data_IF_966688510580
#
_entry.id   IF_966688510580
#
_cell.length_a   1.000
_cell.length_b   1.000
_cell.length_c   1.000
_cell.angle_alpha   90.00
_cell.angle_beta   90.00
_cell.angle_gamma   90.00
#
_symmetry.space_group_name_H-M   'P 1'
#
loop_
_entity.id
_entity.type
_entity.pdbx_description
1 polymer ?
#
# COMPACT_ATOMS: atom_id res chain seq x y z
N UNK A 1 31.91 -8.87 4.28
CA UNK A 1 30.92 -7.94 3.76
C UNK A 1 29.95 -7.41 4.42
N UNK A 2 30.14 -5.90 4.72
CA UNK A 2 28.92 -5.59 5.69
C UNK A 2 27.70 -5.39 4.81
N UNK A 3 26.66 -6.30 5.63
CA UNK A 3 25.34 -6.22 5.41
C UNK A 3 24.52 -4.97 5.59
N UNK A 4 24.42 -4.05 4.16
CA UNK A 4 23.49 -2.93 4.59
C UNK A 4 22.36 -3.45 4.47
N UNK A 5 21.51 -2.89 6.09
CA UNK A 5 20.19 -3.40 6.35
C UNK A 5 19.54 -1.95 6.42
N UNK A 6 18.16 -2.58 7.28
CA UNK A 6 16.91 -1.71 6.90
C UNK A 6 17.61 -0.12 8.07
N UNK A 7 18.28 -0.31 9.02
CA UNK A 7 19.00 0.73 9.00
C UNK A 7 19.47 1.80 8.28
N UNK A 8 20.35 1.06 7.43
CA UNK A 8 20.75 2.66 6.17
C UNK A 8 19.84 2.96 5.36
N UNK A 9 18.47 2.62 4.96
CA UNK A 9 17.06 3.04 4.93
C UNK A 9 17.02 4.40 5.53
N UNK A 10 17.16 4.16 6.96
CA UNK A 10 17.31 5.35 8.01
C UNK A 10 18.43 6.04 7.96
N UNK A 11 19.61 5.87 7.19
CA UNK A 11 20.74 6.97 7.17
C UNK A 11 20.12 7.90 5.68
N UNK A 12 21.00 8.90 6.00
CA UNK A 12 21.57 9.24 4.42
C UNK A 12 22.45 9.51 3.95
N UNK A 13 22.84 9.27 2.94
CA UNK A 13 24.33 9.42 2.29
C UNK A 13 24.27 10.96 2.12
N UNK A 14 25.51 11.26 2.83
CA UNK A 14 25.94 12.79 2.48
C UNK A 14 27.32 12.43 2.53
N UNK A 15 28.25 12.85 1.43
CA UNK A 15 29.27 13.93 0.86
C UNK A 15 28.64 15.22 1.05
N UNK A 16 29.54 15.56 1.65
CA UNK A 16 29.42 17.03 2.41
C UNK A 16 28.33 17.77 3.32
N UNK A 17 28.96 17.53 4.84
CA UNK A 17 28.43 18.64 5.59
C UNK A 17 27.32 19.01 6.21
N UNK A 18 26.21 17.88 5.55
CA UNK A 18 24.42 17.86 6.32
C UNK A 18 24.06 16.68 6.57
N UNK A 19 24.56 16.00 7.01
CA UNK A 19 23.43 14.10 7.26
C UNK A 19 22.40 14.44 7.66
N UNK A 20 21.29 14.74 7.03
CA UNK A 20 19.87 14.76 7.15
C UNK A 20 19.58 13.18 7.90
N UNK A 21 19.81 13.05 8.52
CA UNK A 21 19.24 11.29 9.06
C UNK A 21 17.86 11.29 8.94
N UNK A 22 16.96 10.57 7.97
CA UNK A 22 15.77 9.94 7.62
C UNK A 22 15.06 9.66 8.76
N UNK A 23 14.79 10.73 9.54
CA UNK A 23 14.03 10.54 10.51
C UNK A 23 12.50 9.72 10.55
N UNK A 24 12.64 8.63 9.96
CA UNK A 24 10.97 7.99 9.98
C UNK A 24 10.73 7.69 11.07
N UNK A 25 12.01 7.00 11.89
CA UNK A 25 11.67 6.47 13.04
C UNK A 25 12.73 6.94 13.76
N UNK A 26 12.34 6.71 15.16
CA UNK A 26 13.36 7.06 15.90
C UNK A 26 15.04 6.35 16.10
N UNK A 27 16.02 6.31 16.53
CA UNK A 27 17.29 5.42 16.27
C UNK A 27 17.16 4.02 17.07
N UNK A 28 16.15 4.59 18.30
CA UNK A 28 16.12 3.32 19.47
C UNK A 28 14.98 2.29 18.28
N UNK A 29 13.94 3.06 17.72
CA UNK A 29 12.91 1.98 17.44
C UNK A 29 13.78 1.63 16.29
N UNK A 30 14.07 2.43 15.29
CA UNK A 30 14.85 1.73 13.93
C UNK A 30 15.68 0.40 14.24
N UNK A 31 16.21 0.61 15.50
CA UNK A 31 16.94 -0.68 15.91
C UNK A 31 16.86 -1.54 16.49
N UNK A 32 15.23 -1.17 17.18
CA UNK A 32 14.41 -2.50 17.93
C UNK A 32 13.95 -3.15 16.03
N UNK A 33 13.57 -2.42 15.62
CA UNK A 33 12.66 -2.95 14.15
C UNK A 33 14.21 -4.21 13.61
N UNK A 34 15.12 -3.41 13.28
CA UNK A 34 16.04 -4.47 12.60
C UNK A 34 16.60 -5.75 13.69
N UNK A 35 16.56 -5.37 14.65
CA UNK A 35 16.33 -6.81 15.46
C UNK A 35 16.04 -7.60 15.46
N UNK A 36 14.30 -7.47 15.66
CA UNK A 36 13.20 -7.92 15.68
C UNK A 36 13.27 -8.66 14.25
N UNK A 37 13.27 -8.15 13.12
CA UNK A 37 13.33 -8.63 11.77
C UNK A 37 14.60 -9.89 11.62
N UNK A 38 15.53 -9.35 11.85
CA UNK A 38 17.03 -10.28 12.29
C UNK A 38 16.96 -11.29 13.11
N UNK A 39 16.08 -11.24 14.15
CA UNK A 39 15.52 -12.73 15.01
C UNK A 39 14.12 -13.48 14.16
N UNK A 40 13.92 -12.78 13.34
CA UNK A 40 12.71 -13.57 12.88
C UNK A 40 13.08 -14.27 11.49
N UNK A 41 14.24 -13.85 10.29
CA UNK A 41 14.78 -14.33 9.66
C UNK A 41 15.43 -15.46 10.30
N UNK A 42 16.33 -15.46 11.84
CA UNK A 42 17.24 -16.27 12.44
C UNK A 42 15.79 -17.87 12.53
N UNK A 43 15.06 -17.51 13.37
CA UNK A 43 13.84 -18.77 13.96
C UNK A 43 13.07 -18.92 12.49
N UNK A 44 13.16 -18.10 11.11
CA UNK A 44 12.90 -19.30 9.93
C UNK A 44 13.70 -20.10 9.28
N UNK A 45 15.21 -19.75 9.19
CA UNK A 45 16.04 -20.09 8.83
C UNK A 45 16.37 -21.53 9.98
N UNK A 46 16.42 -21.57 10.71
CA UNK A 46 15.92 -22.74 11.90
C UNK A 46 15.00 -23.85 11.91
N UNK A 47 14.11 -22.95 11.50
CA UNK A 47 12.62 -24.37 11.25
C UNK A 47 12.46 -23.95 12.70
N UNK A 48 12.52 -23.11 14.27
CA UNK A 48 11.87 -22.76 14.94
C UNK A 48 10.59 -22.51 14.83
N UNK A 49 9.69 -21.76 13.99
CA UNK A 49 8.37 -21.62 13.96
C UNK A 49 8.64 -21.36 12.69
N UNK A 50 6.95 -22.09 12.19
CA UNK A 50 6.08 -22.33 11.25
C UNK A 50 6.31 -21.05 10.07
N UNK A 51 6.10 -21.13 8.74
CA UNK A 51 5.81 -20.19 8.07
C UNK A 51 4.62 -19.18 8.15
N UNK A 52 3.44 -19.77 8.53
CA UNK A 52 2.37 -19.40 8.95
C UNK A 52 2.37 -18.29 10.94
N UNK A 53 3.53 -18.73 11.52
CA UNK A 53 3.75 -17.75 12.77
C UNK A 53 5.07 -16.62 12.24
N UNK A 54 5.94 -17.34 11.35
CA UNK A 54 6.58 -16.25 10.78
C UNK A 54 6.00 -14.95 10.40
N UNK A 55 5.08 -15.16 9.24
CA UNK A 55 4.15 -14.14 8.36
C UNK A 55 3.43 -13.51 9.68
N UNK A 56 2.35 -14.33 10.74
CA UNK A 56 1.87 -13.60 11.67
C UNK A 56 2.81 -12.52 12.58
N UNK A 57 3.71 -13.07 12.96
CA UNK A 57 4.58 -12.11 13.78
C UNK A 57 5.63 -10.87 12.69
N UNK A 58 5.91 -10.93 11.72
CA UNK A 58 6.20 -10.16 10.49
C UNK A 58 5.01 -9.26 10.47
N UNK A 59 3.52 -9.30 9.96
CA UNK A 59 1.85 -8.50 10.17
C UNK A 59 2.34 -7.60 11.77
N UNK A 60 2.10 -8.30 12.98
CA UNK A 60 2.98 -7.87 13.95
C UNK A 60 3.54 -6.69 14.30
N UNK A 61 4.93 -6.82 13.68
CA UNK A 61 5.81 -6.04 13.61
C UNK A 61 5.71 -4.99 12.92
N UNK A 62 4.94 -4.66 11.51
CA UNK A 62 4.50 -3.71 10.14
C UNK A 62 3.61 -3.05 11.07
N UNK A 63 2.37 -3.65 11.72
CA UNK A 63 1.34 -2.92 12.29
C UNK A 63 2.02 -2.22 13.73
N UNK A 64 3.04 -2.47 14.20
CA UNK A 64 3.16 -1.95 15.51
C UNK A 64 4.82 -1.10 15.25
N UNK A 65 5.36 -1.12 13.75
CA UNK A 65 6.14 0.28 13.52
C UNK A 65 5.34 0.98 12.78
N UNK A 66 4.42 0.96 12.30
CA UNK A 66 3.56 2.03 11.57
C UNK A 66 3.07 3.10 13.24
N UNK A 67 2.51 2.54 13.98
CA UNK A 67 2.27 3.52 15.10
C UNK A 67 3.00 4.03 15.58
N UNK A 68 4.28 3.62 15.47
CA UNK A 68 5.27 4.93 16.13
C UNK A 68 6.38 5.49 14.78
N UNK A 69 5.91 5.21 13.73
CA UNK A 69 6.02 5.65 11.98
C UNK A 69 6.54 7.49 12.24
N UNK A 70 7.49 8.10 12.27
CA UNK A 70 6.82 9.73 11.71
C UNK A 70 6.86 10.36 10.51
N UNK A 71 5.74 9.84 10.04
CA UNK A 71 4.59 10.42 9.06
C UNK A 71 3.80 10.88 9.22
N UNK A 72 3.16 11.80 7.86
CA UNK A 72 1.92 12.42 8.11
C UNK A 72 0.83 11.50 7.17
N UNK A 73 1.07 10.08 6.88
CA UNK A 73 0.01 9.27 6.75
C UNK A 73 0.64 8.25 6.09
N UNK A 74 1.71 8.49 4.75
CA UNK A 74 2.45 7.58 4.22
C UNK A 74 3.70 7.84 4.27
N UNK A 75 4.72 6.64 4.04
CA UNK A 75 6.28 7.14 3.95
C UNK A 75 6.78 7.53 2.63
N UNK A 76 6.02 8.23 1.99
CA UNK A 76 6.24 8.73 0.86
C UNK A 76 7.65 10.60 1.37
N UNK A 77 7.30 10.74 2.06
CA UNK A 77 8.29 11.60 3.26
C UNK A 77 7.77 11.42 4.90
N UNK A 78 9.04 12.32 5.89
CA UNK A 78 8.99 11.98 6.81
C UNK A 78 9.21 13.66 7.50
N UNK A 79 8.88 13.65 9.32
CA UNK A 79 8.64 14.99 9.40
C UNK A 79 10.20 14.92 10.19
N UNK A 80 10.52 16.67 10.08
CA UNK A 80 11.67 17.32 10.09
C UNK A 80 12.22 16.46 11.59
N UNK A 81 11.19 16.54 12.53
CA UNK A 81 11.40 16.20 14.15
C UNK A 81 10.27 15.40 14.27
N UNK A 82 11.11 14.14 15.46
CA UNK A 82 9.99 13.39 15.70
C UNK A 82 8.84 13.14 16.25
N UNK A 83 7.47 13.15 15.61
CA UNK A 83 5.97 13.44 16.72
C UNK A 83 6.24 12.89 17.78
N UNK A 84 5.74 12.93 18.61
CA UNK A 84 5.02 12.37 20.30
C UNK A 84 5.01 11.17 19.76
N UNK A 85 3.99 10.17 18.60
CA UNK A 85 3.85 8.95 18.53
C UNK A 85 5.49 8.40 18.51
N UNK A 86 5.83 8.71 17.67
CA UNK A 86 7.24 8.52 16.97
C UNK A 86 8.35 8.11 18.44
N UNK A 87 8.53 9.18 19.39
CA UNK A 87 8.97 9.52 20.13
C UNK A 87 8.85 8.22 21.43
N UNK A 88 7.81 7.55 21.30
CA UNK A 88 7.44 5.97 22.36
C UNK A 88 8.35 5.44 21.89
N UNK A 89 8.92 4.18 22.55
CA UNK A 89 9.61 3.02 22.29
C UNK A 89 8.28 1.88 21.92
N UNK A 90 8.71 1.76 20.38
CA UNK A 90 8.14 0.56 19.81
C UNK A 90 7.67 -0.54 20.93
N UNK A 91 6.60 -0.65 20.92
CA UNK A 91 5.95 -2.22 21.74
C UNK A 91 5.43 -3.25 20.81
N UNK A 92 6.03 -4.23 20.96
CA UNK A 92 5.13 -5.12 19.81
C UNK A 92 4.36 -5.88 20.12
N UNK A 93 3.04 -5.56 19.63
CA UNK A 93 1.74 -6.21 19.51
C UNK A 93 1.07 -7.12 18.95
N UNK A 94 0.49 -8.27 19.00
CA UNK A 94 -0.08 -9.38 18.60
C UNK A 94 -1.09 -8.46 16.94
N UNK A 95 -0.65 -8.56 15.67
CA UNK A 95 -1.50 -8.25 14.83
C UNK A 95 -3.14 -9.11 15.09
N UNK A 96 -3.86 -8.35 15.21
CA UNK A 96 -5.89 -9.42 15.52
C UNK A 96 -6.72 -9.51 14.00
N UNK A 97 -6.44 -10.77 14.11
CA UNK A 97 -7.31 -11.21 12.76
C UNK A 97 -8.77 -12.27 13.38
N UNK A 98 -9.72 -12.08 12.98
CA UNK A 98 -10.82 -12.89 13.16
C UNK A 98 -10.73 -14.27 12.99
N UNK A 99 -11.04 -15.68 13.26
CA UNK A 99 -10.89 -16.95 13.21
C UNK A 99 -11.77 -17.33 12.38
N UNK A 100 -11.68 -17.97 10.79
CA UNK A 100 -12.91 -18.10 10.00
C UNK A 100 -12.26 -19.70 9.45
N UNK A 101 -13.12 -20.76 9.68
CA UNK A 101 -12.82 -21.60 9.31
C UNK A 101 -12.93 -22.12 7.36
N UNK A 102 -13.52 -20.85 6.70
CA UNK A 102 -13.40 -21.32 5.27
C UNK A 102 -12.15 -20.89 5.09
N UNK A 103 -11.63 -21.64 3.58
CA UNK A 103 -10.76 -21.25 2.83
C UNK A 103 -10.60 -19.66 2.45
N UNK A 104 -9.44 -19.14 2.56
CA UNK A 104 -9.44 -17.23 1.98
C UNK A 104 -8.01 -17.44 0.70
N UNK A 105 -8.23 -17.58 -0.15
CA UNK A 105 -7.19 -17.69 -1.05
C UNK A 105 -6.55 -16.26 -1.56
N UNK A 106 -5.29 -16.13 -1.30
CA UNK A 106 -4.60 -14.82 -1.14
C UNK A 106 -3.49 -14.81 -2.29
N UNK A 107 -3.07 -13.67 -3.33
CA UNK A 107 -2.64 -13.96 -4.07
C UNK A 107 -1.84 -12.59 -4.30
N UNK A 108 -0.31 -12.81 -4.71
CA UNK A 108 0.47 -11.91 -4.72
C UNK A 108 1.03 -11.51 -5.89
N UNK A 109 0.45 -10.92 -7.26
CA UNK A 109 0.38 -10.96 -8.77
C UNK A 109 -0.46 -10.07 -9.36
N UNK A 110 -0.05 -9.26 -10.58
CA UNK A 110 -0.71 -8.49 -11.50
C UNK A 110 -2.43 -8.66 -11.81
N UNK A 111 -3.28 -7.91 -11.33
CA UNK A 111 -4.40 -8.05 -11.16
C UNK A 111 -5.04 -8.44 -12.53
N UNK A 112 -4.77 -7.92 -13.53
CA UNK A 112 -4.81 -8.53 -14.91
C UNK A 112 -4.53 -9.89 -15.32
N UNK A 113 -3.53 -10.24 -14.46
CA UNK A 113 -2.68 -12.03 -15.05
C UNK A 113 -3.78 -12.91 -14.30
N UNK A 114 -4.13 -12.21 -12.71
CA UNK A 114 -4.99 -13.25 -11.49
C UNK A 114 -6.09 -13.24 -12.26
N UNK A 115 -7.45 -12.40 -12.89
CA UNK A 115 -8.48 -12.42 -13.47
C UNK A 115 -8.46 -13.54 -14.44
N UNK A 116 -7.27 -14.34 -14.78
CA UNK A 116 -7.63 -15.01 -15.62
C UNK A 116 -8.03 -16.96 -14.95
N UNK A 117 -7.58 -16.37 -13.75
CA UNK A 117 -7.33 -17.77 -13.08
C UNK A 117 -8.46 -17.65 -11.77
N UNK A 118 -9.29 -16.67 -11.63
CA UNK A 118 -10.05 -16.62 -10.71
C UNK A 118 -11.50 -16.51 -11.48
N UNK A 119 -12.41 -17.21 -10.09
CA UNK A 119 -14.17 -17.23 -10.85
C UNK A 119 -14.93 -16.82 -9.16
N UNK A 120 -15.84 -16.14 -9.67
CA UNK A 120 -17.25 -16.27 -8.31
C UNK A 120 -18.60 -15.42 -8.89
N UNK A 121 -19.12 -15.43 -7.89
CA UNK A 121 -20.75 -14.68 -8.31
C UNK A 121 -20.06 -13.26 -8.20
N UNK A 122 -19.38 -12.82 -7.27
CA UNK A 122 -18.92 -11.16 -7.20
C UNK A 122 -17.45 -11.39 -7.07
N UNK A 123 -17.23 -9.59 -7.73
CA UNK A 123 -16.15 -9.19 -8.06
C UNK A 123 -15.87 -8.17 -7.38
N UNK A 124 -15.29 -7.07 -6.45
CA UNK A 124 -15.38 -5.82 -6.14
C UNK A 124 -13.77 -5.31 -6.67
N UNK A 125 -13.99 -4.32 -6.78
CA UNK A 125 -12.54 -3.59 -7.43
C UNK A 125 -12.59 -2.28 -6.32
N UNK A 126 -11.54 -1.85 -5.95
CA UNK A 126 -11.38 -0.33 -5.57
C UNK A 126 -9.77 0.18 -6.12
N UNK A 127 -9.18 -0.08 -7.50
CA UNK A 127 -8.18 0.12 -7.90
C UNK A 127 -7.98 1.38 -7.16
N UNK A 128 -6.28 2.01 -7.52
CA UNK A 128 -6.00 3.14 -7.55
C UNK A 128 -6.89 4.72 -8.16
N UNK A 129 -7.02 5.55 -7.93
CA UNK A 129 -7.76 6.48 -8.58
C UNK A 129 -7.10 7.53 -8.76
N UNK A 130 -6.02 7.63 -8.23
CA UNK A 130 -4.94 8.68 -9.15
C UNK A 130 -3.23 8.44 -9.42
N UNK A 131 -2.71 9.10 -9.16
CA UNK A 131 -1.19 8.48 -9.87
C UNK A 131 -0.42 8.72 -8.37
N UNK A 132 -0.92 8.51 -7.40
CA UNK A 132 0.49 7.95 -6.11
C UNK A 132 0.51 5.94 -5.71
N UNK A 133 1.60 6.30 -5.95
CA UNK A 133 2.53 4.33 -6.65
C UNK A 133 2.18 4.26 -4.98
N UNK A 134 1.51 3.39 -4.58
CA UNK A 134 1.44 2.34 -3.65
C UNK A 134 3.15 2.12 -3.18
N UNK A 135 4.04 1.29 -4.05
CA UNK A 135 5.46 1.29 -3.89
C UNK A 135 6.21 2.26 -3.68
N UNK A 136 6.06 3.54 -4.07
CA UNK A 136 6.42 4.63 -3.16
C UNK A 136 6.37 5.07 -2.12
N UNK A 137 4.69 4.74 -1.23
CA UNK A 137 3.95 5.54 -0.09
C UNK A 137 4.05 4.65 0.64
N UNK A 138 4.66 3.19 0.57
CA UNK A 138 4.68 2.76 1.38
C UNK A 138 5.68 1.91 1.78
N UNK A 139 7.35 1.91 0.70
CA UNK A 139 8.61 1.61 0.69
C UNK A 139 9.44 1.01 1.80
N UNK A 140 9.12 1.79 2.92
CA UNK A 140 9.53 1.16 3.91
C UNK A 140 9.10 0.41 4.71
N UNK A 141 7.71 -0.02 4.20
CA UNK A 141 7.17 -0.80 5.53
C UNK A 141 7.09 -2.20 4.28
N UNK A 142 7.56 -2.22 2.72
CA UNK A 142 7.98 -2.87 1.91
C UNK A 142 9.12 -3.62 2.41
N UNK A 143 10.04 -2.38 2.55
CA UNK A 143 11.92 -2.30 3.12
C UNK A 143 11.50 -3.73 4.71
N UNK A 144 10.87 -3.29 5.43
CA UNK A 144 10.54 -4.27 6.28
C UNK A 144 10.17 -5.67 6.45
N UNK A 145 9.45 -5.78 5.19
CA UNK A 145 8.94 -7.08 5.26
C UNK A 145 9.56 -7.57 4.40
N UNK A 146 10.23 -6.95 3.22
CA UNK A 146 11.08 -7.69 2.41
C UNK A 146 12.61 -7.74 2.67
N UNK A 147 12.93 -7.44 3.66
CA UNK A 147 14.28 -7.44 4.73
C UNK A 147 15.37 -7.95 3.57
N UNK A 148 15.48 -7.56 2.10
CA UNK A 148 16.62 -7.54 1.47
C UNK A 148 17.60 -6.56 1.12
N UNK A 149 18.11 -6.80 0.88
CA UNK A 149 19.43 -5.98 0.57
C UNK A 149 19.04 -4.63 -0.50
N UNK A 150 19.23 -3.71 -0.37
CA UNK A 150 19.15 -2.31 -1.47
C UNK A 150 20.13 -1.20 -1.40
N UNK A 151 20.18 -0.79 -2.38
CA UNK A 151 20.38 0.80 -2.61
C UNK A 151 19.55 2.19 -2.88
N UNK A 152 19.11 2.66 -0.92
CA UNK A 152 18.02 3.44 -1.18
C UNK A 152 18.42 5.03 -2.03
N UNK A 153 17.45 5.49 -2.67
CA UNK A 153 17.10 6.56 -4.06
C UNK A 153 17.32 7.57 -3.25
N UNK A 154 17.88 8.52 -3.39
CA UNK A 154 16.84 10.14 -3.10
C UNK A 154 16.93 10.45 -1.23
N UNK A 155 16.24 11.58 -1.16
CA UNK A 155 16.06 12.20 0.38
C UNK A 155 15.21 10.98 1.14
N UNK A 156 13.95 10.16 0.54
CA UNK A 156 13.05 9.48 1.14
C UNK A 156 13.87 8.30 1.08
N UNK A 157 14.86 7.75 0.71
CA UNK A 157 15.51 6.61 0.65
C UNK A 157 14.77 5.28 0.16
N UNK A 158 14.67 5.64 -0.89
CA UNK A 158 13.11 4.91 -1.77
C UNK A 158 13.64 3.87 -2.45
N UNK A 159 13.77 2.79 -2.38
CA UNK A 159 13.91 1.43 -2.93
C UNK A 159 13.03 1.48 -4.23
N UNK A 160 13.96 0.92 -4.74
CA UNK A 160 13.52 0.38 -6.82
C UNK A 160 11.80 -0.64 -6.37
N UNK A 161 11.39 -0.17 -7.01
CA UNK A 161 9.80 -0.30 -7.26
C UNK A 161 8.96 -0.28 -8.74
N UNK A 162 8.01 -1.19 -9.31
CA UNK A 162 7.63 -1.23 -10.38
C UNK A 162 6.23 0.07 -10.16
N UNK A 163 5.79 0.63 -11.15
CA UNK A 163 4.72 1.92 -11.07
C UNK A 163 4.02 0.66 -11.78
N UNK A 164 2.89 1.14 -11.17
CA UNK A 164 1.58 -0.03 -11.67
C UNK A 164 0.96 1.06 -13.04
N UNK A 165 0.79 0.01 -13.78
CA UNK A 165 -0.24 0.97 -14.90
C UNK A 165 -1.44 1.12 -14.64
N UNK A 166 -2.37 0.79 -13.66
CA UNK A 166 -3.21 1.57 -13.01
C UNK A 166 -2.71 3.41 -12.55
N UNK A 167 -1.86 3.35 -11.98
CA UNK A 167 -1.48 4.71 -11.76
C UNK A 167 -1.14 5.72 -13.02
N UNK A 168 -1.47 5.15 -14.30
CA UNK A 168 -0.80 5.91 -15.41
C UNK A 168 -2.50 6.11 -16.31
N UNK A 169 -2.29 7.67 -16.11
CA UNK A 169 -3.30 7.82 -16.94
C UNK A 169 -3.96 7.30 -17.93
N UNK A 170 -2.60 7.31 -19.10
CA UNK A 170 -2.82 6.62 -20.35
C UNK A 170 -2.56 5.53 -21.00
N UNK A 171 -2.52 4.06 -19.18
CA UNK A 171 -2.97 3.53 -19.38
C UNK A 171 -3.93 2.51 -18.38
N UNK A 172 -4.40 3.38 -17.79
CA UNK A 172 -5.62 2.60 -16.70
C UNK A 172 -7.05 2.14 -17.45
N UNK A 173 -7.20 3.03 -18.28
CA UNK A 173 -8.81 2.74 -19.46
C UNK A 173 -8.56 1.33 -19.74
N UNK A 174 -7.27 0.81 -20.57
CA UNK A 174 -6.88 -0.24 -20.99
C UNK A 174 -6.56 -1.29 -20.31
N UNK A 175 -5.84 -0.98 -19.05
CA UNK A 175 -6.27 -1.72 -17.44
C UNK A 175 -7.44 -2.64 -17.39
N UNK A 176 -8.28 -1.56 -17.05
CA UNK A 176 -9.73 -1.39 -16.54
C UNK A 176 -10.00 -2.41 -17.62
N UNK A 177 -10.61 -2.36 -19.15
CA UNK A 177 -11.01 -2.66 -19.99
C UNK A 177 -10.61 -4.22 -20.07
N UNK A 178 -9.46 -4.62 -20.05
CA UNK A 178 -8.71 -5.98 -20.28
C UNK A 178 -9.43 -6.75 -18.80
N UNK A 179 -9.42 -5.87 -17.74
CA UNK A 179 -10.03 -6.89 -16.47
C UNK A 179 -11.49 -7.40 -16.30
N UNK A 180 -12.18 -6.30 -16.87
CA UNK A 180 -13.60 -6.49 -16.87
C UNK A 180 -14.20 -7.62 -18.13
N UNK A 181 -13.57 -7.29 -19.30
CA UNK A 181 -13.64 -8.31 -20.32
C UNK A 181 -13.63 -9.99 -19.98
N UNK A 182 -12.20 -10.11 -19.34
CA UNK A 182 -11.77 -11.28 -19.01
C UNK A 182 -12.05 -12.40 -17.68
N UNK A 183 -12.64 -11.29 -16.40
CA UNK A 183 -13.66 -11.23 -15.47
C UNK A 183 -14.79 -12.45 -15.79
N UNK A 184 -14.70 -13.32 -14.68
CA UNK A 184 -15.50 -14.85 -15.07
C UNK A 184 -16.75 -14.65 -13.79
N UNK A 185 -16.89 -13.50 -13.81
CA UNK A 185 -18.29 -12.94 -12.29
C UNK A 185 -19.73 -12.19 -13.07
N UNK A 186 -20.93 -12.63 -12.45
CA UNK A 186 -21.88 -12.39 -12.88
C UNK A 186 -21.88 -10.83 -12.34
N UNK A 187 -22.02 -10.96 -11.38
CA UNK A 187 -21.57 -9.31 -10.72
C UNK A 187 -20.37 -8.91 -10.53
N UNK A 188 -19.94 -6.96 -11.00
CA UNK A 188 -18.72 -6.80 -10.87
C UNK A 188 -19.06 -5.34 -10.35
N UNK A 189 -18.82 -4.83 -9.09
CA UNK A 189 -18.69 -3.51 -8.62
C UNK A 189 -17.29 -3.13 -8.24
N UNK A 190 -17.29 -1.65 -8.96
CA UNK A 190 -16.10 -0.98 -8.91
C UNK A 190 -16.24 0.53 -8.32
N UNK A 191 -15.71 0.20 -7.30
CA UNK A 191 -15.73 1.98 -6.49
C UNK A 191 -14.40 2.85 -7.19
N UNK A 192 -14.80 3.90 -7.41
CA UNK A 192 -14.33 5.34 -7.82
C UNK A 192 -14.77 6.30 -7.44
N UNK A 193 -14.09 7.61 -6.99
CA UNK A 193 -14.32 8.74 -6.94
C UNK A 193 -14.69 9.35 -8.05
N UNK A 194 -14.79 10.80 -7.98
CA UNK A 194 -15.17 11.83 -9.30
C UNK A 194 -13.34 12.63 -9.48
N UNK A 195 -12.64 12.10 -8.74
CA UNK A 195 -10.97 12.78 -8.77
C UNK A 195 -10.32 11.66 -9.81
N UNK A 196 -10.93 10.57 -9.86
CA UNK A 196 -10.17 9.54 -10.71
C UNK A 196 -9.43 10.30 -12.12
N UNK A 197 -8.20 9.27 -12.36
CA UNK A 197 -7.61 9.18 -13.58
C UNK A 197 -8.59 8.69 -14.67
N UNK A 198 -9.82 8.33 -14.25
CA UNK A 198 -10.57 7.72 -15.51
C UNK A 198 -11.82 8.89 -15.17
N UNK A 199 -12.55 9.54 -15.83
CA UNK A 199 -14.04 9.71 -15.92
C UNK A 199 -15.09 8.90 -15.65
N UNK A 200 -15.85 9.21 -15.16
CA UNK A 200 -17.49 8.73 -14.72
C UNK A 200 -18.10 7.95 -16.51
N UNK A 201 -17.93 8.65 -16.67
CA UNK A 201 -18.08 8.34 -19.03
C UNK A 201 -17.51 7.48 -19.34
N UNK A 202 -16.13 7.36 -19.13
CA UNK A 202 -14.99 6.60 -19.67
C UNK A 202 -15.16 5.02 -18.83
N UNK A 203 -15.43 5.21 -18.16
CA UNK A 203 -15.94 3.96 -16.75
C UNK A 203 -17.00 3.60 -17.36
N UNK A 204 -18.48 4.01 -17.79
CA UNK A 204 -19.40 3.63 -17.82
C UNK A 204 -19.56 2.81 -19.42
N UNK A 205 -18.44 3.82 -20.36
CA UNK A 205 -18.66 3.29 -21.76
C UNK A 205 -17.57 2.03 -21.73
N UNK A 206 -16.84 1.71 -21.17
CA UNK A 206 -16.06 0.16 -20.92
C UNK A 206 -17.01 -0.72 -20.03
N UNK A 207 -17.56 -0.73 -19.41
CA UNK A 207 -18.80 -1.89 -18.59
C UNK A 207 -20.14 -1.63 -19.33
N UNK A 208 -20.78 -0.83 -19.83
CA UNK A 208 -21.49 -1.03 -21.02
C UNK A 208 -20.83 -2.38 -22.33
N UNK A 209 -20.29 -1.93 -22.20
CA UNK A 209 -19.56 -3.04 -23.63
C UNK A 209 -20.09 -4.83 -23.30
N UNK A 210 -19.47 -4.76 -21.64
CA UNK A 210 -19.95 -6.25 -21.52
C UNK A 210 -21.18 -6.92 -20.30
N UNK A 211 -22.17 -5.71 -20.53
CA UNK A 211 -23.45 -6.39 -19.77
C UNK A 211 -24.58 -5.53 -18.83
N UNK A 212 -25.09 -5.40 -18.72
CA UNK A 212 -26.07 -4.05 -17.66
C UNK A 212 -25.28 -3.24 -16.99
N UNK A 213 -25.52 -1.65 -16.93
CA UNK A 213 -25.17 -1.40 -16.32
C UNK A 213 -25.71 -0.32 -15.40
N UNK A 214 -25.27 -0.11 -14.41
CA UNK A 214 -26.06 1.17 -13.38
C UNK A 214 -24.67 1.47 -12.41
N UNK A 215 -25.50 2.69 -11.90
CA UNK A 215 -24.44 3.96 -11.41
C UNK A 215 -25.04 3.90 -9.33
N UNK A 216 -24.31 4.13 -8.65
CA UNK A 216 -24.94 4.52 -6.97
C UNK A 216 -23.54 5.38 -7.03
N UNK A 217 -23.99 6.72 -6.19
CA UNK A 217 -23.26 7.89 -5.66
C UNK A 217 -23.73 7.67 -4.02
N UNK A 218 -22.50 8.15 -3.69
CA UNK A 218 -23.00 8.52 -2.18
C UNK A 218 -21.99 9.79 -1.84
N UNK A 219 -22.35 10.88 -0.96
CA UNK A 219 -21.63 12.14 -0.70
C UNK A 219 -20.63 11.48 0.48
N UNK A 220 -18.96 12.25 0.60
CA UNK A 220 -18.65 11.70 1.47
C UNK A 220 -17.39 13.26 1.90
N UNK A 221 -17.73 12.94 3.29
CA UNK A 221 -16.76 14.38 4.16
C UNK A 221 -15.26 14.69 3.81
N UNK A 222 -14.76 15.45 3.15
CA UNK A 222 -12.95 15.21 2.63
C UNK A 222 -12.19 15.42 3.98
N UNK A 223 -11.34 14.87 4.24
CA UNK A 223 -9.96 14.89 5.09
C UNK A 223 -9.40 16.21 4.93
N UNK A 224 -9.60 17.31 5.62
CA UNK A 224 -8.78 18.31 5.92
C UNK A 224 -7.26 18.42 6.52
N UNK A 225 -6.49 18.21 5.47
CA UNK A 225 -5.53 17.92 5.72
C UNK A 225 -4.37 18.99 5.54
N UNK A 226 -5.33 20.39 4.85
CA UNK A 226 -4.21 21.58 3.95
C UNK A 226 -5.04 23.05 4.22
N UNK A 227 -4.62 23.87 5.19
CA UNK A 227 -5.52 25.11 5.16
C UNK A 227 -5.59 25.99 3.66
N UNK A 228 -4.91 25.45 2.55
CA UNK A 228 -4.27 26.69 1.68
C UNK A 228 -5.25 25.83 0.05
N UNK A 229 -5.91 25.54 0.01
CA UNK A 229 -6.42 24.53 -1.04
C UNK A 229 -7.40 25.21 -2.51
N UNK A 230 -7.02 25.24 -3.89
CA UNK A 230 -7.20 25.72 -4.62
C UNK A 230 -8.89 25.36 -4.86
N UNK A 231 -9.25 24.40 -4.39
CA UNK A 231 -10.83 23.40 -4.54
C UNK A 231 -11.47 23.77 -3.14
N UNK A 232 -12.53 24.51 -3.99
CA UNK A 232 -13.19 25.10 -2.41
C UNK A 232 -14.20 23.83 -1.90
N UNK A 233 -14.49 22.89 -2.28
CA UNK A 233 -15.66 22.31 -2.00
C UNK A 233 -15.09 21.42 -1.14
N UNK A 234 -16.25 21.00 0.28
CA UNK A 234 -15.93 20.44 1.35
C UNK A 234 -15.95 18.72 1.27
N UNK A 235 -16.33 18.40 0.20
CA UNK A 235 -17.13 17.16 0.17
C UNK A 235 -16.51 16.33 -1.57
N UNK A 236 -16.40 14.68 -1.17
CA UNK A 236 -15.96 14.38 -2.36
C UNK A 236 -17.35 13.21 -3.03
N UNK A 237 -17.37 13.03 -4.37
CA UNK A 237 -18.78 12.02 -4.40
C UNK A 237 -17.83 10.54 -4.70
N UNK A 238 -18.60 9.46 -3.89
CA UNK A 238 -18.20 8.52 -3.87
C UNK A 238 -18.74 7.98 -5.21
N UNK A 239 -18.66 7.06 -6.38
CA UNK A 239 -19.30 6.33 -7.10
C UNK A 239 -19.23 4.68 -7.11
N UNK A 240 -20.15 4.00 -7.25
CA UNK A 240 -20.27 2.40 -7.06
C UNK A 240 -20.75 2.11 -8.71
N UNK A 241 -19.88 1.69 -9.54
CA UNK A 241 -19.91 1.35 -10.37
C UNK A 241 -20.98 -0.11 -10.57
N UNK A 242 -21.94 -0.64 -10.84
CA UNK A 242 -22.53 -1.84 -11.10
C UNK A 242 -22.79 -2.43 -12.73
N UNK A 243 -22.01 -3.84 -12.85
CA UNK A 243 -21.86 -4.03 -14.05
C UNK A 243 -22.65 -5.66 -13.45
N UNK A 244 -23.71 -5.82 -14.46
CA UNK A 244 -24.34 -7.23 -14.49
C UNK A 244 -23.66 -7.91 -15.96
N UNK A 245 -23.04 -8.48 -15.88
CA UNK A 245 -22.40 -9.62 -16.99
C UNK A 245 -22.97 -10.14 -17.84
#
# INVERSE_FOLDING_TARGET
MGRERFLDSQKAESSVCDSHKRQYFSDYNGAKIDAIRTKLEQWQKEGKISSQAYFHLLASLLESADKVANTASVYGAFLKHLKKSAQKPLVLSPAVFEYDTHSHPVFNEDSNTLIHKIKGDTLYLDPPYNAREYGANYHLLNTIARYDDFTPKGKTGLREYEKSNWCKKAKVANELESLIKNANFEWIFLSYNDEGLLSLEQIAEILKKYGAYSLKSQKHQRFKADSKRMQKQDFTIEYLHILRK
#
